data_IF_062759567332
#
_entry.id   IF_062759567332
#
_cell.length_a   1.000
_cell.length_b   1.000
_cell.length_c   1.000
_cell.angle_alpha   90.00
_cell.angle_beta   90.00
_cell.angle_gamma   90.00
#
_symmetry.space_group_name_H-M   'P 1'
#
loop_
_entity.id
_entity.type
_entity.pdbx_description
1 polymer ?
#
# COMPACT_ATOMS: atom_id res chain seq x y z
N UNK A 1 39.56 -12.63 18.45
CA UNK A 1 39.21 -12.37 17.11
C UNK A 1 37.67 -12.16 17.54
N UNK A 2 37.43 -10.60 16.83
CA UNK A 2 36.17 -10.11 17.10
C UNK A 2 34.86 -10.89 16.28
N UNK A 3 33.96 -11.62 17.48
CA UNK A 3 32.68 -11.85 16.92
C UNK A 3 31.95 -11.21 16.01
N UNK A 4 31.93 -11.20 14.83
CA UNK A 4 30.95 -10.78 13.66
C UNK A 4 29.48 -10.59 14.41
N UNK A 5 28.95 -9.08 14.58
CA UNK A 5 27.69 -8.50 15.08
C UNK A 5 26.76 -8.84 14.05
N UNK A 6 26.78 -10.24 13.74
CA UNK A 6 25.83 -10.27 12.30
C UNK A 6 24.69 -11.39 12.74
N UNK A 7 23.16 -11.13 12.86
CA UNK A 7 22.19 -11.65 13.15
C UNK A 7 21.01 -11.71 12.26
N UNK A 8 20.67 -12.68 11.70
CA UNK A 8 19.46 -12.63 10.30
C UNK A 8 18.32 -13.29 11.13
N UNK A 9 17.03 -12.95 10.92
CA UNK A 9 15.71 -13.09 11.32
C UNK A 9 15.06 -14.25 10.88
N UNK A 10 14.57 -14.78 10.75
CA UNK A 10 13.11 -16.29 9.96
C UNK A 10 12.96 -15.86 8.82
N UNK A 11 12.71 -16.44 7.98
CA UNK A 11 12.33 -16.38 6.40
C UNK A 11 10.98 -16.96 6.45
N UNK A 12 10.75 -16.90 7.73
CA UNK A 12 9.31 -17.93 7.29
C UNK A 12 8.11 -16.75 8.64
N UNK A 13 6.82 -16.37 8.27
CA UNK A 13 6.32 -16.71 7.00
C UNK A 13 7.02 -16.00 5.72
N UNK A 14 6.88 -16.08 4.65
CA UNK A 14 7.47 -15.52 3.32
C UNK A 14 6.98 -14.38 3.21
N UNK A 15 8.05 -13.53 2.47
CA UNK A 15 8.21 -12.52 2.43
C UNK A 15 7.18 -11.75 1.29
N UNK A 16 6.48 -10.65 1.82
CA UNK A 16 5.26 -10.23 0.68
C UNK A 16 6.17 -9.31 -0.93
N UNK A 17 6.68 -9.73 -1.66
CA UNK A 17 6.97 -9.15 -3.07
C UNK A 17 6.23 -8.40 -3.52
N UNK A 18 5.16 -8.07 -3.74
CA UNK A 18 3.93 -6.91 -4.09
C UNK A 18 4.23 -5.88 -3.91
N UNK A 19 4.33 -4.99 -4.88
CA UNK A 19 4.00 -3.69 -3.92
C UNK A 19 2.95 -2.93 -3.34
N UNK A 20 2.87 -2.13 -2.49
CA UNK A 20 2.09 -1.57 -1.99
C UNK A 20 0.42 -1.77 -2.94
N UNK A 21 0.52 -0.58 -3.60
CA UNK A 21 -0.40 -0.26 -4.46
C UNK A 21 -0.42 -1.58 -5.32
N UNK A 22 -0.08 -1.90 -5.62
CA UNK A 22 -0.77 -3.89 -6.51
C UNK A 22 -1.25 -4.58 -5.47
N UNK A 23 -0.84 -4.94 -4.02
CA UNK A 23 -1.44 -5.44 -2.62
C UNK A 23 -3.04 -4.96 -2.73
N UNK A 24 -3.19 -3.57 -2.70
CA UNK A 24 -4.46 -3.02 -2.42
C UNK A 24 -4.80 -2.93 -3.47
N UNK A 25 -5.04 -3.26 -4.79
CA UNK A 25 -5.63 -3.16 -5.96
C UNK A 25 -5.95 -4.93 -6.33
N UNK A 26 -5.46 -5.55 -5.79
CA UNK A 26 -5.82 -7.32 -5.41
C UNK A 26 -7.09 -7.22 -4.57
N UNK A 27 -6.90 -6.81 -3.23
CA UNK A 27 -7.61 -6.69 -2.06
C UNK A 27 -8.70 -5.93 -2.40
N UNK A 28 -8.78 -4.74 -3.06
CA UNK A 28 -10.22 -3.98 -3.70
C UNK A 28 -10.83 -4.99 -4.49
N UNK A 29 -9.95 -5.40 -5.38
CA UNK A 29 -11.09 -6.40 -6.66
C UNK A 29 -11.11 -7.52 -5.68
N UNK A 30 -11.31 -7.85 -4.80
CA UNK A 30 -11.64 -9.08 -4.07
C UNK A 30 -12.88 -8.91 -2.79
N UNK A 31 -12.40 -7.59 -2.05
CA UNK A 31 -13.63 -7.09 -1.43
C UNK A 31 -13.85 -5.73 -1.42
N UNK A 32 -14.22 -5.68 -2.79
CA UNK A 32 -14.57 -4.05 -3.07
C UNK A 32 -15.45 -3.30 -2.24
N UNK A 33 -16.46 -4.12 -1.44
CA UNK A 33 -17.46 -3.10 -0.23
C UNK A 33 -17.60 -3.14 0.86
N UNK A 34 -15.78 -3.93 1.39
CA UNK A 34 -15.89 -4.14 2.83
C UNK A 34 -15.03 -2.67 3.28
N UNK A 35 -15.14 -2.46 4.43
CA UNK A 35 -14.66 -1.17 4.63
C UNK A 35 -13.29 -1.49 4.85
N UNK A 36 -12.12 -0.27 4.64
CA UNK A 36 -10.88 -0.21 4.51
C UNK A 36 -10.56 0.43 5.18
N UNK A 37 -11.10 1.55 5.28
CA UNK A 37 -10.73 2.90 6.01
C UNK A 37 -11.79 3.89 7.44
N UNK A 38 -11.66 4.00 8.32
CA UNK A 38 -12.69 4.89 8.80
C UNK A 38 -11.63 5.85 9.53
N UNK A 39 -12.01 7.34 9.07
CA UNK A 39 -11.70 8.46 9.67
C UNK A 39 -12.98 9.19 10.76
N UNK A 40 -12.37 8.68 12.05
CA UNK A 40 -13.60 9.53 13.04
C UNK A 40 -13.28 10.61 13.20
N UNK A 41 -12.41 11.43 13.29
CA UNK A 41 -12.23 12.78 13.28
C UNK A 41 -12.88 13.51 12.22
N UNK A 42 -12.80 13.44 10.99
CA UNK A 42 -13.57 13.60 9.76
C UNK A 42 -14.75 13.28 9.83
N UNK A 43 -15.05 11.85 10.06
CA UNK A 43 -16.72 11.54 10.22
C UNK A 43 -16.93 10.85 9.13
N UNK A 44 -15.62 10.20 8.49
CA UNK A 44 -15.82 9.80 7.16
C UNK A 44 -15.59 7.94 6.91
N UNK A 45 -15.87 7.43 6.23
CA UNK A 45 -15.57 5.78 5.79
C UNK A 45 -15.63 5.62 4.57
N UNK A 46 -14.16 4.83 4.44
CA UNK A 46 -14.11 4.09 2.68
C UNK A 46 -14.50 2.74 2.48
N UNK A 47 -14.99 2.18 1.59
CA UNK A 47 -14.64 0.83 1.48
C UNK A 47 -13.61 0.42 0.71
N UNK A 48 -13.00 -0.60 0.11
CA UNK A 48 -11.97 -0.88 -0.57
C UNK A 48 -12.06 -0.07 -1.70
N UNK A 49 -13.19 0.19 -2.88
CA UNK A 49 -12.97 0.21 -3.64
C UNK A 49 -13.23 1.86 -3.80
N UNK A 50 -13.33 2.82 -2.81
CA UNK A 50 -13.48 4.09 -2.68
C UNK A 50 -12.16 4.97 -2.61
N UNK A 51 -11.45 3.77 -1.62
CA UNK A 51 -10.03 4.05 -1.02
C UNK A 51 -9.17 3.94 -2.46
N UNK A 52 -9.31 2.92 -3.33
CA UNK A 52 -8.77 2.83 -3.83
C UNK A 52 -8.57 3.58 -5.34
N UNK A 53 -10.32 4.29 -5.57
CA UNK A 53 -10.22 5.31 -6.63
C UNK A 53 -9.84 6.67 -6.13
N UNK A 54 -9.87 7.17 -4.82
CA UNK A 54 -8.93 8.34 -4.20
C UNK A 54 -7.49 8.41 -4.31
N UNK A 55 -7.11 7.23 -3.55
CA UNK A 55 -5.22 7.01 -3.81
C UNK A 55 -4.89 6.93 -5.11
N UNK A 56 -6.04 6.79 -6.37
CA UNK A 56 -5.64 6.81 -8.00
C UNK A 56 -5.34 7.74 -7.82
N UNK A 57 -6.65 8.77 -8.10
CA UNK A 57 -6.50 10.53 -8.27
C UNK A 57 -5.36 11.03 -7.46
N UNK A 58 -5.05 10.67 -6.11
CA UNK A 58 -4.05 11.85 -5.58
C UNK A 58 -2.77 11.26 -6.19
N UNK A 59 -2.52 9.85 -6.73
CA UNK A 59 -1.43 9.37 -7.40
C UNK A 59 -0.82 10.48 -8.66
N UNK A 60 -1.97 10.13 -9.15
CA UNK A 60 -2.02 10.96 -10.59
C UNK A 60 -1.38 12.55 -10.81
N UNK A 61 -2.33 13.08 -9.47
CA UNK A 61 -1.63 14.41 -9.37
C UNK A 61 -0.11 14.26 -8.85
N UNK A 62 0.27 13.33 -8.02
CA UNK A 62 1.78 13.29 -7.43
C UNK A 62 2.77 13.22 -8.47
N UNK A 63 2.20 12.26 -9.90
CA UNK A 63 3.13 11.92 -10.90
C UNK A 63 3.39 12.44 -12.12
N UNK A 64 2.81 13.93 -11.72
CA UNK A 64 3.32 14.74 -12.71
C UNK A 64 5.07 15.26 -12.53
N UNK A 65 5.12 14.88 -11.93
CA UNK A 65 6.40 15.85 -11.79
C UNK A 65 7.61 14.13 -12.04
N UNK A 66 7.67 13.31 -12.61
CA UNK A 66 8.28 12.12 -12.64
C UNK A 66 8.71 12.06 -14.17
N UNK A 67 8.36 12.54 -14.74
CA UNK A 67 8.76 12.66 -16.56
C UNK A 67 9.54 13.71 -17.21
N UNK A 68 10.69 14.39 -16.35
CA UNK A 68 11.30 14.99 -16.80
C UNK A 68 13.19 14.61 -16.57
N UNK A 69 12.97 12.93 -17.12
CA UNK A 69 14.18 12.60 -17.35
C UNK A 69 13.59 10.79 -18.44
N UNK A 70 13.77 12.33 -19.67
CA UNK A 70 13.65 11.17 -20.94
C UNK A 70 14.08 12.18 -22.06
#
# INVERSE_FOLDING_TARGET
MAAQSYARGETHPALLETTIGANLAATAARFPQRAALVDVAAGRRWSYAELRADVRRFGDRAGARRDRTR
#
